data_IF_576439068198
#
_entry.id   IF_576439068198
#
_cell.length_a   1.000
_cell.length_b   1.000
_cell.length_c   1.000
_cell.angle_alpha   90.00
_cell.angle_beta   90.00
_cell.angle_gamma   90.00
#
_symmetry.space_group_name_H-M   'P 1'
#
loop_
_entity.id
_entity.type
_entity.pdbx_description
1 polymer ?
#
# COMPACT_ATOMS: atom_id res chain seq x y z
N UNK A 1 14.20 40.19 -8.91
CA UNK A 1 15.14 40.17 -8.30
C UNK A 1 14.41 39.19 -6.51
N UNK A 2 13.82 40.15 -6.10
CA UNK A 2 13.07 39.53 -4.88
C UNK A 2 12.73 38.24 -4.72
N UNK A 3 11.80 37.67 -5.45
CA UNK A 3 11.41 36.54 -5.85
C UNK A 3 12.43 35.38 -6.04
N UNK A 4 12.98 35.69 -6.82
CA UNK A 4 14.21 34.54 -6.76
C UNK A 4 15.02 34.26 -5.61
N UNK A 5 15.73 35.36 -4.66
CA UNK A 5 15.85 35.18 -3.29
C UNK A 5 15.01 34.38 -2.33
N UNK A 6 13.91 34.52 -2.16
CA UNK A 6 12.79 34.44 -1.68
C UNK A 6 12.60 32.30 -1.95
N UNK A 7 12.23 32.54 -3.20
CA UNK A 7 11.74 30.94 -3.78
C UNK A 7 13.17 29.87 -3.94
N UNK A 8 14.14 30.12 -4.19
CA UNK A 8 15.66 29.64 -4.61
C UNK A 8 15.68 28.71 -3.37
N UNK A 9 16.13 29.50 -2.12
CA UNK A 9 15.84 28.28 -0.92
C UNK A 9 14.94 27.56 -0.83
N UNK A 10 14.22 27.80 -0.34
CA UNK A 10 12.61 27.59 -0.41
C UNK A 10 12.49 26.19 -1.38
N UNK A 11 12.85 25.97 -2.98
CA UNK A 11 13.44 25.27 -3.46
C UNK A 11 14.35 24.34 -2.98
N UNK A 12 15.59 24.79 -2.82
CA UNK A 12 16.58 23.87 -2.22
C UNK A 12 16.36 22.87 -0.92
N UNK A 13 15.77 23.77 -0.05
CA UNK A 13 15.26 22.96 1.16
C UNK A 13 14.19 22.09 0.63
N UNK A 14 13.58 22.32 -0.05
CA UNK A 14 12.27 21.40 -0.47
C UNK A 14 12.99 19.69 -1.24
N UNK A 15 13.91 20.66 -2.43
CA UNK A 15 14.61 19.42 -2.97
C UNK A 15 15.05 18.19 -2.26
N UNK A 16 15.88 19.15 -1.02
CA UNK A 16 16.96 17.85 -0.43
C UNK A 16 16.30 17.41 0.31
N UNK A 17 14.77 17.99 1.21
CA UNK A 17 14.15 17.33 1.96
C UNK A 17 13.52 16.51 1.56
N UNK A 18 13.26 16.21 0.40
CA UNK A 18 12.80 14.57 -0.17
C UNK A 18 13.52 13.58 -0.27
N UNK A 19 14.66 13.62 0.10
CA UNK A 19 15.58 12.73 0.59
C UNK A 19 15.85 11.99 1.89
N UNK A 20 15.11 12.67 2.74
CA UNK A 20 15.39 12.39 3.89
C UNK A 20 13.62 12.42 4.79
N UNK A 21 12.90 12.51 4.15
CA UNK A 21 11.71 12.40 4.41
C UNK A 21 11.01 10.82 4.43
N UNK A 22 10.78 10.13 5.22
CA UNK A 22 10.12 8.82 4.86
C UNK A 22 9.22 8.46 4.71
N UNK A 23 7.88 9.39 4.66
CA UNK A 23 6.71 9.02 3.64
C UNK A 23 6.36 9.68 2.47
N UNK A 24 6.48 8.60 1.40
CA UNK A 24 6.57 8.83 0.33
C UNK A 24 5.46 10.25 -0.36
N UNK A 25 4.15 10.14 0.82
CA UNK A 25 3.27 11.48 0.47
C UNK A 25 3.57 13.01 0.94
N UNK A 26 4.64 13.00 2.13
CA UNK A 26 5.30 13.89 2.05
C UNK A 26 6.60 14.63 1.47
N UNK A 27 7.44 13.52 0.66
CA UNK A 27 8.10 13.39 -0.37
C UNK A 27 7.51 13.96 -1.78
N UNK A 28 6.22 13.83 -1.79
CA UNK A 28 5.50 13.98 -3.22
C UNK A 28 5.71 15.53 -3.19
N UNK A 29 4.70 16.01 -1.18
CA UNK A 29 4.12 17.22 -1.26
C UNK A 29 5.47 18.15 -1.49
N UNK A 30 6.83 17.65 -1.15
CA UNK A 30 7.92 19.09 -1.30
C UNK A 30 8.26 18.94 -2.75
N UNK A 31 7.90 18.12 -3.71
CA UNK A 31 8.47 17.61 -4.70
C UNK A 31 7.30 19.14 -5.82
N UNK A 32 5.90 18.61 -5.37
CA UNK A 32 5.13 19.69 -5.49
C UNK A 32 5.39 21.16 -5.36
N UNK A 33 5.73 21.81 -3.92
CA UNK A 33 6.38 23.01 -3.63
C UNK A 33 7.40 23.58 -4.82
N UNK A 34 8.25 22.85 -5.29
CA UNK A 34 9.43 23.11 -5.41
C UNK A 34 8.81 22.93 -7.32
N UNK A 35 8.18 22.38 -7.64
CA UNK A 35 7.45 22.46 -9.50
C UNK A 35 6.64 23.90 -9.02
N UNK A 36 6.08 24.17 -8.03
CA UNK A 36 5.38 25.24 -7.97
C UNK A 36 6.29 26.71 -8.05
N UNK A 37 7.32 26.84 -7.26
CA UNK A 37 8.40 27.44 -6.60
C UNK A 37 9.02 28.10 -8.35
N UNK A 38 9.52 26.46 -8.85
CA UNK A 38 9.45 26.73 -9.99
C UNK A 38 8.96 27.59 -11.40
N UNK A 39 7.33 27.16 -11.40
CA UNK A 39 6.45 27.75 -12.10
C UNK A 39 6.11 29.13 -12.08
N UNK A 40 6.27 30.00 -10.75
CA UNK A 40 6.18 31.23 -10.27
C UNK A 40 7.65 31.81 -11.04
N UNK A 41 8.47 31.10 -10.50
CA UNK A 41 10.40 31.87 -11.20
C UNK A 41 9.92 32.22 -12.96
N UNK A 42 9.58 31.08 -13.48
CA UNK A 42 9.45 31.29 -15.22
C UNK A 42 8.35 32.49 -15.35
N UNK A 43 7.10 32.79 -14.75
CA UNK A 43 6.26 33.89 -14.47
C UNK A 43 7.44 35.00 -14.57
N UNK A 44 8.30 34.87 -13.36
CA UNK A 44 8.81 36.11 -12.79
C UNK A 44 9.98 36.24 -14.22
N UNK A 45 10.14 35.50 -15.18
CA UNK A 45 11.42 34.98 -16.10
C UNK A 45 10.29 35.47 -17.46
N UNK A 46 9.53 36.19 -17.16
CA UNK A 46 9.10 36.10 -18.57
C UNK A 46 8.38 35.10 -19.50
N UNK A 47 8.05 34.15 -19.12
CA UNK A 47 8.16 32.85 -19.90
C UNK A 47 6.79 32.67 -19.16
N UNK A 48 5.58 32.68 -19.93
CA UNK A 48 4.02 33.08 -19.87
C UNK A 48 3.77 31.63 -20.11
N UNK A 49 4.36 31.16 -21.37
CA UNK A 49 3.84 29.49 -21.59
C UNK A 49 4.45 28.49 -20.76
N UNK A 50 5.51 28.63 -20.68
CA UNK A 50 6.31 27.80 -19.76
C UNK A 50 5.73 27.73 -18.47
N UNK A 51 5.78 28.81 -17.98
CA UNK A 51 4.32 29.18 -16.61
C UNK A 51 3.21 28.25 -16.42
N UNK A 52 2.25 28.50 -17.61
CA UNK A 52 1.21 27.96 -18.03
C UNK A 52 0.97 26.29 -18.24
N UNK A 53 2.81 25.72 -18.58
CA UNK A 53 2.40 24.40 -19.17
C UNK A 53 3.17 23.64 -17.44
N UNK A 54 4.05 24.05 -16.93
CA UNK A 54 4.30 23.73 -15.16
C UNK A 54 3.42 23.74 -14.33
N UNK A 55 2.55 24.79 -14.51
CA UNK A 55 1.02 24.35 -13.59
C UNK A 55 -0.05 23.32 -14.18
N UNK A 56 0.26 23.15 -15.58
CA UNK A 56 -1.25 22.31 -16.33
C UNK A 56 -0.63 20.59 -15.88
N UNK A 57 0.71 20.63 -16.66
CA UNK A 57 1.31 19.60 -16.97
C UNK A 57 1.93 18.73 -15.75
N UNK A 58 2.49 19.24 -15.16
CA UNK A 58 3.76 18.87 -14.18
C UNK A 58 2.61 18.78 -13.00
N UNK A 59 2.71 20.32 -12.66
CA UNK A 59 1.96 19.95 -11.03
C UNK A 59 0.69 19.21 -10.90
N UNK A 60 0.03 19.89 -12.34
CA UNK A 60 -1.39 19.63 -12.35
C UNK A 60 -1.43 17.67 -13.09
N UNK A 61 -1.25 17.53 -14.22
CA UNK A 61 -1.28 15.73 -14.03
C UNK A 61 -0.44 14.69 -13.68
N UNK A 62 0.67 15.53 -13.75
CA UNK A 62 2.11 14.30 -13.37
C UNK A 62 2.01 13.76 -12.21
N UNK A 63 2.04 15.02 -11.09
CA UNK A 63 2.01 14.85 -9.81
C UNK A 63 0.60 14.53 -9.12
N UNK A 64 -0.34 14.63 -9.45
CA UNK A 64 -1.79 14.24 -9.01
C UNK A 64 -1.34 12.66 -9.66
N UNK A 65 -0.85 12.35 -10.54
CA UNK A 65 -0.95 10.76 -11.18
C UNK A 65 -0.13 9.92 -9.94
N UNK A 66 0.77 10.81 -9.56
CA UNK A 66 2.24 10.05 -9.22
C UNK A 66 1.33 10.00 -7.58
N UNK A 67 0.57 10.92 -7.12
CA UNK A 67 0.55 11.33 -5.50
C UNK A 67 -0.80 10.19 -5.53
N UNK A 68 -1.60 9.60 -6.28
CA UNK A 68 -2.82 8.94 -6.91
C UNK A 68 -2.25 7.03 -6.12
N UNK A 69 -0.83 7.18 -7.15
CA UNK A 69 -0.56 5.87 -7.27
C UNK A 69 0.18 5.53 -6.42
N UNK A 70 1.21 6.64 -5.43
CA UNK A 70 1.82 6.29 -4.04
C UNK A 70 0.70 5.79 -2.77
N UNK A 71 -0.61 6.65 -3.21
CA UNK A 71 -1.68 6.49 -2.49
C UNK A 71 -2.16 5.30 -2.15
N UNK A 72 -2.47 4.64 -3.50
CA UNK A 72 -2.94 3.18 -3.73
C UNK A 72 -2.03 1.84 -3.31
N UNK A 73 -0.85 2.57 -3.83
CA UNK A 73 0.25 1.03 -3.39
C UNK A 73 0.42 0.50 -2.02
N UNK A 74 -0.16 1.98 -1.27
CA UNK A 74 0.22 1.91 0.57
C UNK A 74 1.41 1.68 1.34
N UNK A 75 1.64 3.40 1.94
CA UNK A 75 2.76 3.54 2.18
C UNK A 75 3.28 3.29 3.36
N UNK A 76 3.11 2.12 3.80
CA UNK A 76 3.66 1.22 5.31
C UNK A 76 5.17 0.73 4.45
N UNK A 77 6.10 1.24 3.87
CA UNK A 77 7.38 0.55 3.78
C UNK A 77 7.93 1.12 5.05
N UNK A 78 8.07 0.83 5.86
CA UNK A 78 9.01 0.57 7.55
C UNK A 78 10.17 0.27 6.33
N UNK A 79 10.71 0.88 5.95
CA UNK A 79 11.84 1.13 5.69
C UNK A 79 12.78 0.64 6.58
N UNK A 80 13.66 -0.78 6.51
CA UNK A 80 14.65 -1.53 7.30
C UNK A 80 15.75 -0.81 6.91
N UNK A 81 16.17 0.22 8.04
CA UNK A 81 17.34 1.09 7.99
C UNK A 81 18.78 -0.05 7.42
N UNK A 82 18.35 -1.48 7.73
CA UNK A 82 19.09 -2.60 7.41
C UNK A 82 20.19 -2.37 6.07
N UNK A 83 21.34 -1.73 6.23
CA UNK A 83 22.33 -1.66 4.76
C UNK A 83 22.79 -2.71 4.47
N UNK A 84 21.84 -3.54 2.87
CA UNK A 84 22.28 -4.45 2.54
C UNK A 84 23.57 -4.96 1.56
N UNK A 85 24.21 -3.55 1.65
CA UNK A 85 25.76 -3.66 1.05
C UNK A 85 26.50 -2.56 1.77
N UNK A 86 27.71 -2.78 2.72
CA UNK A 86 28.36 -2.06 3.53
C UNK A 86 29.07 -1.25 2.79
N UNK A 87 28.94 0.20 3.91
CA UNK A 87 29.36 1.40 3.13
C UNK A 87 28.77 2.09 1.92
N UNK A 88 27.61 1.41 1.43
CA UNK A 88 26.92 2.20 0.22
C UNK A 88 26.63 3.72 0.23
N UNK A 89 25.77 3.85 1.99
CA UNK A 89 25.09 5.36 2.03
C UNK A 89 26.64 6.33 2.43
N UNK A 90 27.63 6.08 2.83
CA UNK A 90 28.73 6.60 2.87
C UNK A 90 29.14 7.34 1.61
N UNK A 91 29.37 5.48 0.35
CA UNK A 91 29.87 6.23 -0.73
C UNK A 91 28.34 6.74 -1.79
N UNK A 92 27.10 7.08 -1.43
CA UNK A 92 26.55 7.57 -2.06
C UNK A 92 26.75 8.68 -1.73
N UNK A 93 26.90 9.16 -0.48
CA UNK A 93 27.28 10.70 0.22
C UNK A 93 28.04 11.53 -0.18
N UNK A 94 29.00 10.65 -0.44
CA UNK A 94 30.46 11.16 -0.95
C UNK A 94 30.16 11.49 -2.49
N UNK A 95 30.11 10.71 -3.20
CA UNK A 95 29.91 10.33 -4.74
C UNK A 95 28.16 12.32 -5.08
N UNK A 96 27.43 12.12 -4.05
CA UNK A 96 26.41 13.29 -4.44
C UNK A 96 27.03 14.55 -3.93
N UNK A 97 27.81 14.51 -3.10
CA UNK A 97 28.66 15.62 -2.82
C UNK A 97 29.67 16.42 -3.67
N UNK A 98 29.94 15.35 -3.79
CA UNK A 98 31.50 15.51 -4.88
C UNK A 98 30.48 15.71 -6.16
N UNK A 99 29.97 15.42 -6.53
CA UNK A 99 29.01 15.52 -7.69
C UNK A 99 28.18 17.11 -7.84
N UNK A 100 27.22 17.51 -6.62
CA UNK A 100 27.25 18.61 -6.24
C UNK A 100 28.59 20.18 -6.10
N UNK A 101 29.67 19.73 -5.64
CA UNK A 101 30.75 20.42 -5.93
C UNK A 101 31.38 20.86 -6.99
N UNK A 102 31.38 19.58 -7.87
CA UNK A 102 32.15 20.02 -9.27
C UNK A 102 31.03 20.28 -9.81
N UNK A 103 29.47 20.52 -9.94
CA UNK A 103 28.58 20.98 -10.73
C UNK A 103 28.72 22.95 -10.40
N UNK A 104 29.12 22.87 -8.59
CA UNK A 104 28.66 24.42 -8.42
C UNK A 104 29.71 25.15 -8.83
N UNK A 105 30.89 24.70 -9.02
CA UNK A 105 32.72 25.29 -9.59
C UNK A 105 32.30 25.23 -10.75
N UNK A 106 31.99 24.28 -11.97
CA UNK A 106 32.02 24.43 -13.36
C UNK A 106 30.65 25.86 -13.47
N UNK A 107 29.30 25.70 -12.30
CA UNK A 107 28.74 27.09 -12.67
C UNK A 107 29.23 28.52 -12.61
N UNK A 108 30.27 28.21 -11.65
CA UNK A 108 30.78 29.50 -10.91
C UNK A 108 31.91 29.68 -12.10
N UNK A 109 32.63 29.22 -12.68
CA UNK A 109 33.47 29.47 -13.64
C UNK A 109 32.67 30.09 -15.08
N UNK A 110 31.40 29.88 -15.21
CA UNK A 110 31.02 31.12 -16.21
C UNK A 110 30.65 32.12 -16.58
N UNK A 111 31.25 32.87 -17.06
CA UNK A 111 30.63 34.43 -17.05
C UNK A 111 30.04 34.68 -18.47
N UNK A 112 28.51 34.68 -17.94
CA UNK A 112 27.70 34.63 -18.18
C UNK A 112 27.87 36.11 -18.76
N UNK A 113 27.46 36.65 -20.70
CA UNK A 113 27.36 37.88 -21.19
C UNK A 113 26.70 38.83 -20.35
N UNK A 114 26.05 39.82 -21.22
CA UNK A 114 24.88 40.89 -20.92
C UNK A 114 23.66 39.76 -20.50
N UNK A 115 23.14 40.49 -20.03
CA UNK A 115 21.64 39.97 -19.58
C UNK A 115 20.95 40.85 -20.27
N UNK A 116 20.61 40.22 -21.50
CA UNK A 116 19.36 40.72 -21.98
C UNK A 116 17.94 40.87 -21.98
N UNK A 117 17.75 40.44 -21.22
CA UNK A 117 15.99 39.74 -20.64
C UNK A 117 15.54 38.75 -22.02
N UNK A 118 14.32 38.31 -22.21
CA UNK A 118 12.96 37.99 -23.16
C UNK A 118 12.55 38.63 -23.88
N UNK A 119 12.30 39.88 -23.34
CA UNK A 119 11.34 41.09 -24.06
C UNK A 119 11.56 40.62 -25.86
N UNK A 120 12.72 40.84 -26.00
CA UNK A 120 13.02 40.59 -27.74
C UNK A 120 12.11 39.76 -28.48
N UNK A 121 12.63 38.22 -27.48
CA UNK A 121 11.79 37.18 -27.84
C UNK A 121 10.86 36.91 -27.94
N UNK A 122 10.09 37.88 -26.79
CA UNK A 122 8.78 37.56 -26.72
C UNK A 122 7.68 38.28 -27.75
N UNK A 123 8.62 39.50 -28.45
CA UNK A 123 7.83 40.78 -28.98
C UNK A 123 6.40 40.07 -29.97
N UNK A 124 6.90 39.03 -30.40
CA UNK A 124 5.64 38.64 -31.74
C UNK A 124 4.32 37.91 -31.10
N UNK A 125 4.88 37.43 -29.55
CA UNK A 125 3.81 36.44 -28.94
C UNK A 125 4.73 35.28 -28.13
N UNK A 126 4.72 35.33 -26.99
CA UNK A 126 5.95 33.89 -26.63
C UNK A 126 5.22 32.88 -27.20
N UNK A 127 3.83 32.39 -26.87
CA UNK A 127 3.62 31.35 -28.26
C UNK A 127 3.74 30.99 -29.09
N UNK A 128 3.72 32.22 -29.78
CA UNK A 128 3.50 32.10 -31.11
C UNK A 128 5.44 31.58 -31.42
N UNK A 129 6.02 32.88 -31.27
CA UNK A 129 7.75 32.40 -31.03
C UNK A 129 7.85 31.18 -30.94
N UNK A 130 7.57 30.68 -29.83
CA UNK A 130 7.58 28.79 -29.36
C UNK A 130 6.90 28.14 -30.39
N UNK A 131 5.77 28.38 -30.99
CA UNK A 131 5.12 27.51 -32.12
C UNK A 131 5.86 27.47 -33.66
N UNK A 132 6.53 28.86 -33.79
CA UNK A 132 7.11 28.60 -35.25
C UNK A 132 8.70 28.46 -34.94
N UNK A 133 9.03 28.24 -33.78
CA UNK A 133 10.44 27.40 -33.78
C UNK A 133 10.36 26.07 -33.68
N UNK A 134 8.97 25.88 -32.74
CA UNK A 134 8.96 24.61 -32.77
C UNK A 134 8.54 23.36 -34.29
N UNK A 135 7.40 24.63 -34.84
CA UNK A 135 7.03 23.87 -35.97
C UNK A 135 7.99 23.85 -36.97
N UNK A 136 9.03 25.01 -37.30
CA UNK A 136 9.57 25.02 -38.48
C UNK A 136 11.20 24.25 -38.15
N UNK A 137 11.98 24.56 -37.08
CA UNK A 137 13.13 24.30 -37.00
C UNK A 137 13.46 22.64 -36.27
N UNK A 138 12.70 22.33 -35.11
CA UNK A 138 12.77 21.52 -34.47
C UNK A 138 11.15 20.36 -34.97
N UNK A 139 10.58 20.76 -36.25
CA UNK A 139 9.72 19.75 -36.21
C UNK A 139 9.96 17.83 -36.39
N UNK A 140 11.09 17.74 -36.28
CA UNK A 140 11.44 16.05 -35.86
C UNK A 140 11.38 16.05 -34.51
N UNK A 141 12.32 16.61 -33.98
CA UNK A 141 11.67 16.33 -32.58
C UNK A 141 10.82 16.68 -31.86
N UNK A 142 9.46 17.58 -32.40
CA UNK A 142 7.71 17.07 -32.08
C UNK A 142 7.65 16.28 -32.82
N UNK A 143 7.62 15.55 -33.56
CA UNK A 143 7.13 14.11 -34.21
C UNK A 143 8.00 12.80 -33.21
N UNK A 144 9.03 12.54 -32.93
CA UNK A 144 9.90 12.29 -31.94
C UNK A 144 8.90 12.04 -30.57
N UNK A 145 8.83 13.31 -30.14
CA UNK A 145 8.10 13.19 -29.39
C UNK A 145 6.82 12.80 -29.19
N UNK A 146 5.79 13.21 -29.90
CA UNK A 146 4.77 12.78 -30.68
C UNK A 146 4.40 11.12 -30.75
N UNK A 147 5.71 10.69 -31.33
CA UNK A 147 5.47 9.45 -31.49
C UNK A 147 5.83 8.57 -29.95
N UNK A 148 6.36 9.07 -29.33
CA UNK A 148 6.77 8.82 -27.85
C UNK A 148 5.68 8.96 -27.22
N UNK A 149 5.05 9.85 -26.97
CA UNK A 149 3.38 10.15 -26.48
C UNK A 149 2.37 8.83 -26.19
N UNK A 150 2.34 8.62 -28.09
CA UNK A 150 1.20 7.45 -28.77
C UNK A 150 1.38 6.17 -28.00
N UNK A 151 3.45 5.31 -28.10
CA UNK A 151 4.22 4.54 -26.96
C UNK A 151 3.70 4.54 -26.05
N UNK A 152 3.99 5.71 -25.15
CA UNK A 152 3.64 5.38 -23.89
C UNK A 152 2.30 5.35 -23.55
N UNK A 153 1.27 6.18 -24.05
CA UNK A 153 -0.22 5.79 -23.97
C UNK A 153 -0.24 4.10 -24.31
N UNK A 154 -0.13 3.74 -25.32
CA UNK A 154 -0.37 2.02 -25.33
C UNK A 154 0.57 1.04 -24.50
N UNK A 155 1.83 1.60 -24.08
CA UNK A 155 2.22 0.64 -23.09
C UNK A 155 1.31 1.07 -21.29
N UNK A 156 0.81 2.06 -21.37
CA UNK A 156 -0.39 2.40 -19.95
C UNK A 156 -1.30 1.39 -20.56
N UNK A 157 -1.83 1.54 -21.44
CA UNK A 157 -2.88 0.49 -21.71
C UNK A 157 -2.86 -0.97 -21.66
N UNK A 158 -1.61 -1.33 -22.43
CA UNK A 158 -1.34 -2.79 -22.28
C UNK A 158 -0.90 -3.46 -20.77
N UNK A 159 -0.05 -2.20 -20.33
CA UNK A 159 0.19 -2.87 -18.54
C UNK A 159 -0.87 -2.52 -17.72
N UNK A 160 -1.48 -1.83 -18.04
CA UNK A 160 -2.91 -1.64 -16.61
C UNK A 160 -4.26 -2.74 -17.64
N UNK A 161 -4.07 -3.44 -18.80
CA UNK A 161 -4.89 -4.66 -19.43
C UNK A 161 -4.98 -5.40 -18.34
N UNK A 162 -5.51 -5.71 -17.35
CA UNK A 162 -5.86 -7.26 -16.99
C UNK A 162 -6.96 -8.16 -17.39
N UNK A 163 -6.04 -9.11 -18.37
CA UNK A 163 -6.94 -10.16 -19.29
C UNK A 163 -6.94 -11.39 -18.24
N UNK A 164 -8.35 -11.58 -18.01
CA UNK A 164 -8.90 -12.78 -17.59
C UNK A 164 -8.72 -14.14 -18.18
N UNK A 165 -7.26 -14.77 -18.04
CA UNK A 165 -7.15 -15.70 -18.60
C UNK A 165 -8.16 -16.69 -18.36
N UNK A 166 -8.75 -16.78 -17.03
CA UNK A 166 -9.62 -17.84 -16.74
C UNK A 166 -10.95 -17.11 -16.45
N UNK A 167 -12.07 -17.68 -16.99
CA UNK A 167 -13.38 -17.30 -16.61
C UNK A 167 -14.15 -17.12 -15.31
N UNK A 168 -13.94 -15.91 -14.48
CA UNK A 168 -14.95 -15.96 -12.93
C UNK A 168 -15.79 -16.67 -13.02
N UNK A 169 -15.00 -17.79 -11.77
CA UNK A 169 -15.86 -18.80 -10.69
C UNK A 169 -16.69 -18.73 -10.64
N UNK A 170 -18.33 -19.15 -10.88
CA UNK A 170 -19.71 -18.66 -10.98
C UNK A 170 -19.81 -19.90 -9.37
N UNK A 171 -20.75 -19.16 -9.00
CA UNK A 171 -21.27 -19.88 -7.67
C UNK A 171 -21.82 -21.35 -7.90
N UNK A 172 -22.53 -21.63 -9.16
CA UNK A 172 -22.47 -23.30 -9.48
C UNK A 172 -20.82 -24.28 -9.52
N UNK A 173 -19.81 -23.33 -10.30
CA UNK A 173 -18.92 -23.82 -10.41
C UNK A 173 -18.25 -23.97 -8.73
N UNK A 174 -18.00 -23.47 -8.07
CA UNK A 174 -17.70 -23.55 -6.75
C UNK A 174 -18.64 -24.59 -5.72
N UNK A 175 -19.85 -24.62 -6.22
CA UNK A 175 -20.80 -25.67 -5.51
C UNK A 175 -20.44 -26.67 -6.06
N UNK A 176 -20.14 -26.92 -7.54
CA UNK A 176 -19.65 -28.17 -8.19
C UNK A 176 -18.49 -28.58 -7.69
N UNK A 177 -16.98 -27.86 -7.33
CA UNK A 177 -15.87 -28.18 -6.89
C UNK A 177 -16.08 -29.13 -5.45
N UNK A 178 -16.94 -27.82 -4.43
CA UNK A 178 -16.90 -28.52 -3.26
C UNK A 178 -17.36 -30.23 -2.84
N UNK A 179 -18.06 -30.22 -4.16
CA UNK A 179 -18.60 -31.74 -4.10
C UNK A 179 -18.00 -32.74 -4.73
N UNK A 180 -17.40 -31.91 -5.30
CA UNK A 180 -15.49 -32.95 -5.74
C UNK A 180 -15.43 -33.18 -4.92
N UNK A 181 -15.03 -31.94 -4.32
CA UNK A 181 -13.49 -32.05 -2.75
C UNK A 181 -14.02 -33.34 -2.24
N UNK A 182 -15.22 -33.26 -1.23
CA UNK A 182 -16.30 -34.18 -0.92
C UNK A 182 -16.10 -35.48 -1.25
N UNK A 183 -16.26 -36.06 -2.61
CA UNK A 183 -16.64 -37.08 -3.41
C UNK A 183 -14.73 -37.96 -3.29
N UNK A 184 -13.70 -37.52 -3.50
CA UNK A 184 -12.65 -37.47 -3.17
C UNK A 184 -11.80 -37.81 -1.71
N UNK A 185 -11.95 -37.05 -1.20
CA UNK A 185 -11.55 -36.91 0.57
C UNK A 185 -11.98 -36.74 1.64
N UNK A 186 -13.69 -36.32 1.35
CA UNK A 186 -14.72 -36.11 2.26
C UNK A 186 -14.63 -35.12 2.96
N UNK A 187 -14.53 -34.24 2.32
CA UNK A 187 -13.96 -32.35 2.76
C UNK A 187 -15.25 -31.63 2.87
N UNK A 188 -15.81 -31.15 4.31
CA UNK A 188 -17.26 -30.73 4.15
C UNK A 188 -18.08 -29.43 2.92
N UNK A 189 -18.96 -30.50 2.77
CA UNK A 189 -19.99 -29.50 1.45
C UNK A 189 -20.26 -27.75 2.14
N UNK A 190 -20.11 -28.00 3.99
CA UNK A 190 -20.90 -26.15 4.20
C UNK A 190 -19.42 -25.65 4.96
N UNK A 191 -19.25 -24.54 5.24
CA UNK A 191 -18.53 -24.02 6.43
C UNK A 191 -18.00 -24.81 7.84
N UNK A 192 -16.89 -24.68 7.87
CA UNK A 192 -16.51 -25.30 9.31
C UNK A 192 -17.44 -24.92 10.25
N UNK A 193 -17.86 -25.80 11.05
CA UNK A 193 -18.42 -25.01 12.61
C UNK A 193 -17.55 -24.08 13.16
N UNK A 194 -18.36 -23.28 13.55
CA UNK A 194 -17.44 -22.22 14.55
C UNK A 194 -17.03 -23.26 16.14
N UNK A 195 -15.67 -22.46 16.77
CA UNK A 195 -15.53 -23.24 17.79
C UNK A 195 -16.79 -23.15 18.98
N UNK A 196 -16.40 -24.30 19.74
CA UNK A 196 -17.63 -24.25 20.61
C UNK A 196 -18.86 -24.84 19.87
N UNK A 197 -19.50 -25.00 18.86
CA UNK A 197 -20.64 -25.50 18.50
C UNK A 197 -21.14 -27.06 18.62
N UNK A 198 -22.27 -27.24 19.41
CA UNK A 198 -22.37 -28.86 20.24
C UNK A 198 -21.53 -28.43 22.01
N UNK A 199 -20.99 -27.74 21.78
CA UNK A 199 -19.99 -27.58 23.19
C UNK A 199 -20.64 -26.96 24.34
N UNK A 200 -20.27 -27.39 25.81
CA UNK A 200 -21.08 -26.29 26.31
C UNK A 200 -20.26 -25.40 26.79
N UNK A 201 -19.37 -24.50 25.63
CA UNK A 201 -18.93 -23.72 26.18
C UNK A 201 -18.55 -22.88 24.71
N UNK A 202 -18.51 -21.18 24.58
CA UNK A 202 -18.34 -21.51 23.33
C UNK A 202 -17.90 -20.38 22.78
N UNK A 203 -15.61 -20.59 23.66
CA UNK A 203 -14.91 -20.01 23.95
C UNK A 203 -14.19 -20.65 22.22
N UNK A 204 -13.40 -19.36 21.70
CA UNK A 204 -12.88 -19.58 20.51
C UNK A 204 -11.43 -20.59 20.58
N UNK A 205 -10.89 -21.27 21.68
CA UNK A 205 -10.28 -22.25 22.01
C UNK A 205 -10.48 -23.69 22.21
N UNK A 206 -12.39 -23.29 22.21
CA UNK A 206 -12.89 -24.93 22.85
C UNK A 206 -13.52 -25.80 21.43
N UNK A 207 -12.89 -26.83 21.08
CA UNK A 207 -13.31 -27.40 19.85
C UNK A 207 -15.11 -27.51 19.68
N UNK A 208 -15.56 -27.54 18.71
CA UNK A 208 -16.73 -27.84 18.42
C UNK A 208 -17.22 -29.11 18.84
N UNK A 209 -17.77 -29.74 18.95
CA UNK A 209 -18.39 -31.55 18.87
C UNK A 209 -19.08 -31.83 18.21
N UNK A 210 -18.54 -33.18 17.47
CA UNK A 210 -19.54 -34.07 16.79
C UNK A 210 -20.36 -35.07 17.39
N UNK A 211 -21.69 -35.36 16.66
CA UNK A 211 -23.03 -36.29 17.19
C UNK A 211 -22.13 -37.14 18.62
N UNK A 212 -21.32 -37.88 18.07
CA UNK A 212 -20.21 -38.65 19.17
C UNK A 212 -19.79 -38.17 20.41
N UNK A 213 -19.72 -36.38 20.60
CA UNK A 213 -18.69 -36.32 21.51
C UNK A 213 -17.69 -35.84 21.35
N UNK A 214 -16.88 -36.46 20.31
CA UNK A 214 -15.44 -36.37 20.01
C UNK A 214 -15.29 -34.63 19.44
N UNK A 215 -13.97 -34.03 20.10
CA UNK A 215 -13.85 -32.86 19.13
C UNK A 215 -13.91 -32.77 17.98
N UNK A 216 -14.17 -31.61 17.24
CA UNK A 216 -13.81 -31.47 15.65
C UNK A 216 -12.51 -30.66 16.02
N UNK A 217 -10.86 -31.11 15.83
CA UNK A 217 -10.30 -30.28 15.61
C UNK A 217 -10.12 -28.96 14.95
N UNK A 218 -10.51 -29.15 13.72
CA UNK A 218 -10.55 -28.13 12.48
C UNK A 218 -11.43 -26.87 12.91
N UNK A 219 -12.48 -27.14 14.24
CA UNK A 219 -13.11 -25.91 14.57
C UNK A 219 -11.85 -24.65 15.10
N UNK A 220 -11.30 -25.31 15.44
CA UNK A 220 -10.52 -24.41 15.96
C UNK A 220 -9.34 -24.03 15.29
N UNK A 221 -8.84 -22.56 15.16
CA UNK A 221 -7.32 -21.88 15.20
C UNK A 221 -5.98 -23.13 14.91
N UNK A 222 -5.18 -23.39 14.10
CA UNK A 222 -4.23 -23.59 14.07
C UNK A 222 -3.24 -23.14 14.87
N UNK A 223 -2.99 -21.93 14.87
CA UNK A 223 -2.48 -21.20 15.83
C UNK A 223 -2.50 -21.51 17.47
N UNK A 224 -3.92 -21.33 18.29
CA UNK A 224 -4.53 -21.77 19.15
C UNK A 224 -3.88 -23.41 19.50
N UNK A 225 -3.57 -24.02 18.58
CA UNK A 225 -3.55 -25.63 18.84
C UNK A 225 -2.04 -25.58 19.09
N UNK A 226 -1.26 -24.84 18.30
CA UNK A 226 0.38 -24.67 17.72
C UNK A 226 0.85 -23.92 19.25
N UNK A 227 0.10 -23.34 20.09
CA UNK A 227 0.12 -22.52 21.58
C UNK A 227 0.10 -23.50 22.24
N UNK A 228 -0.93 -24.75 22.97
CA UNK A 228 -1.63 -25.51 23.54
C UNK A 228 -2.57 -25.07 24.28
N UNK A 229 -3.08 -23.93 23.68
CA UNK A 229 -4.12 -23.01 24.39
C UNK A 229 -5.38 -23.74 23.82
N UNK A 230 -6.09 -24.70 23.14
CA UNK A 230 -6.77 -24.92 22.98
C UNK A 230 -7.06 -26.23 24.21
N UNK A 231 -8.83 -25.82 24.53
CA UNK A 231 -8.98 -26.75 26.16
C UNK A 231 -10.05 -27.64 25.62
N UNK A 232 -9.83 -29.01 25.52
CA UNK A 232 -10.63 -30.16 25.29
C UNK A 232 -11.50 -30.35 26.51
N UNK A 233 -13.04 -30.55 25.97
CA UNK A 233 -13.86 -31.14 27.30
C UNK A 233 -13.86 -31.69 27.96
N UNK A 234 -12.83 -33.01 28.14
CA UNK A 234 -12.35 -33.48 29.61
C UNK A 234 -11.33 -32.84 29.95
N UNK A 235 -10.88 -32.30 29.64
CA UNK A 235 -9.95 -31.11 30.49
C UNK A 235 -10.71 -30.21 31.61
N UNK A 236 -11.83 -29.80 30.84
CA UNK A 236 -12.68 -28.68 31.44
C UNK A 236 -13.62 -29.51 32.10
N UNK A 237 -13.51 -31.30 32.36
CA UNK A 237 -14.11 -31.68 33.07
C UNK A 237 -13.79 -31.78 34.70
N UNK A 238 -12.47 -31.64 34.29
CA UNK A 238 -11.43 -32.06 35.53
C UNK A 238 -11.20 -30.29 36.34
N UNK A 239 -11.21 -29.49 35.45
CA UNK A 239 -11.26 -28.29 35.98
C UNK A 239 -12.33 -27.81 37.07
N UNK A 240 -13.32 -28.49 36.52
CA UNK A 240 -14.74 -27.87 36.99
C UNK A 240 -14.74 -29.00 38.32
N UNK A 241 -14.25 -30.32 38.29
CA UNK A 241 -14.48 -30.96 39.71
C UNK A 241 -13.76 -30.92 40.50
N UNK A 242 -12.26 -30.62 40.31
CA UNK A 242 -11.03 -29.40 41.11
C UNK A 242 -11.92 -28.58 41.58
N UNK A 243 -12.41 -27.63 41.11
CA UNK A 243 -12.86 -26.26 41.48
C UNK A 243 -14.29 -26.53 42.92
N UNK A 244 -15.07 -27.44 42.49
CA UNK A 244 -15.92 -27.98 43.01
C UNK A 244 -15.30 -28.79 44.34
N UNK A 245 -14.28 -29.66 44.59
CA UNK A 245 -13.53 -30.14 45.27
C UNK A 245 -13.20 -29.06 46.48
N UNK A 246 -12.65 -28.18 45.87
CA UNK A 246 -12.23 -26.63 46.31
C UNK A 246 -12.59 -26.18 47.36
N UNK A 247 -14.53 -26.05 46.85
CA UNK A 247 -15.54 -25.53 47.17
C UNK A 247 -16.37 -26.09 48.10
N UNK A 248 -16.17 -27.12 48.53
CA UNK A 248 -16.59 -28.33 48.96
C UNK A 248 -17.91 -28.69 48.93
N UNK A 249 -18.88 -28.84 47.35
CA UNK A 249 -19.37 -28.62 46.39
C UNK A 249 -19.78 -30.36 46.18
N UNK A 250 -20.57 -30.60 46.87
CA UNK A 250 -20.21 -32.65 46.24
C UNK A 250 -20.58 -32.42 44.86
N UNK A 251 -19.89 -33.40 44.15
CA UNK A 251 -19.67 -33.89 43.09
C UNK A 251 -21.63 -34.37 42.35
N UNK A 252 -21.83 -33.16 41.05
CA UNK A 252 -23.53 -33.73 40.65
C UNK A 252 -23.30 -34.59 39.76
N UNK A 253 -23.21 -35.81 40.79
CA UNK A 253 -23.94 -37.46 40.33
C UNK A 253 -24.38 -38.16 41.62
N UNK A 254 -24.70 -37.57 43.01
CA UNK A 254 -24.99 -38.18 44.06
C UNK A 254 -26.30 -37.16 44.25
N UNK A 255 -26.73 -37.25 43.64
CA UNK A 255 -28.60 -36.81 43.73
C UNK A 255 -29.46 -37.51 44.52
N UNK A 256 -30.30 -37.47 45.07
CA UNK A 256 -31.31 -38.11 45.69
C UNK A 256 -32.21 -39.21 44.61
N UNK A 257 -31.87 -40.55 44.46
CA UNK A 257 -32.71 -41.21 43.64
C UNK A 257 -34.16 -41.10 43.86
N UNK A 258 -34.84 -40.36 43.20
CA UNK A 258 -36.22 -39.99 43.74
C UNK A 258 -37.24 -41.87 43.97
N UNK A 259 -36.89 -42.28 45.36
CA UNK A 259 -37.98 -42.99 45.84
C UNK A 259 -39.17 -43.63 45.25
N UNK A 260 -38.54 -44.43 44.37
CA UNK A 260 -40.12 -45.28 43.80
C UNK A 260 -40.75 -45.89 44.96
N UNK A 261 -42.15 -44.72 44.96
CA UNK A 261 -42.88 -45.06 45.16
C UNK A 261 -44.38 -46.48 44.84
N UNK A 262 -43.42 -47.60 45.18
CA UNK A 262 -44.49 -48.89 44.97
C UNK A 262 -46.01 -48.54 45.35
N UNK A 263 -46.46 -49.36 44.52
CA UNK A 263 -48.10 -49.80 44.54
C UNK A 263 -48.80 -49.65 45.90
N UNK A 264 -50.07 -48.88 46.03
CA UNK A 264 -50.94 -48.94 46.64
C UNK A 264 -52.66 -49.12 45.91
N UNK A 265 -52.89 -50.69 45.33
CA UNK A 265 -53.86 -50.68 44.67
C UNK A 265 -54.29 -51.65 45.59
N UNK A 266 -55.61 -52.02 45.86
CA UNK A 266 -56.67 -52.44 45.15
C UNK A 266 -57.85 -51.40 45.11
#
# INVERSE_FOLDING_TARGET
MTAFWILAPVMVVAATGILFVRKAVHAALLLAVVMISLAVLYAVLEAPFLFAVQIIVYTGAIMMLFLFVLMLVGVDASDSVVETIPGQRVTAGVFGVLLGALLLVGIAQISLGTVVGLEAANSGGNIQGIANVLFSHYIFAFEVTSALLITAAMGAMVLAHRERLTPKQTQADRAAQRLREYAESGAPLGPLPAPGVYARHNAVDTPALLPDGSPLPSSVSRVLIARGTVRSAPDLADDIEEVQRSLGVPAAGQGPVPATTEEEQP
#
